data_IF_438461976351
#
_entry.id   IF_438461976351
#
_cell.length_a   1.000
_cell.length_b   1.000
_cell.length_c   1.000
_cell.angle_alpha   90.00
_cell.angle_beta   90.00
_cell.angle_gamma   90.00
#
_symmetry.space_group_name_H-M   'P 1'
#
loop_
_entity.id
_entity.type
_entity.pdbx_description
1 polymer ?
#
# COMPACT_ATOMS: atom_id res chain seq x y z
N UNK A 1 11.85 9.78 4.73
CA UNK A 1 10.57 10.49 4.05
C UNK A 1 9.73 9.03 3.49
N UNK A 2 8.34 9.26 3.52
CA UNK A 2 7.01 8.11 2.64
C UNK A 2 6.87 8.81 1.47
N UNK A 3 6.44 7.71 0.89
CA UNK A 3 6.18 7.34 -0.56
C UNK A 3 4.99 6.75 -1.04
N UNK A 4 4.40 7.03 -1.57
CA UNK A 4 3.01 6.24 -2.40
C UNK A 4 3.22 5.68 -3.52
N UNK A 5 3.42 4.05 -3.14
CA UNK A 5 3.52 3.07 -4.03
C UNK A 5 2.53 2.62 -5.03
N UNK A 6 1.62 2.43 -4.69
CA UNK A 6 0.07 1.88 -4.72
C UNK A 6 -0.63 2.31 -4.28
N UNK A 7 -2.13 2.73 -4.87
CA UNK A 7 -3.58 2.96 -4.17
C UNK A 7 -3.89 2.20 -4.19
N UNK A 8 -4.90 0.86 -3.27
CA UNK A 8 -5.44 0.00 -3.12
C UNK A 8 -7.41 0.39 -3.11
N UNK A 9 -7.89 -0.53 -4.12
CA UNK A 9 -9.00 -0.08 -4.12
C UNK A 9 -10.41 -0.39 -3.10
N UNK A 10 -9.38 -1.34 -2.26
CA UNK A 10 -10.22 -1.88 -1.50
C UNK A 10 -9.54 -2.00 0.01
N UNK A 11 -9.13 -2.49 0.86
CA UNK A 11 -8.98 -2.96 2.09
C UNK A 11 -8.26 -4.19 2.06
N UNK A 12 -8.85 -5.06 1.24
CA UNK A 12 -8.24 -6.43 0.92
C UNK A 12 -7.58 -6.44 0.25
N UNK A 13 -7.81 -5.61 -0.71
CA UNK A 13 -6.14 -5.07 -2.05
C UNK A 13 -5.01 -4.74 -0.82
N UNK A 14 -5.34 -3.66 -0.49
CA UNK A 14 -4.95 -3.08 0.45
C UNK A 14 -3.60 -4.15 1.13
N UNK A 15 -4.27 -4.62 2.19
CA UNK A 15 -3.80 -6.00 2.86
C UNK A 15 -3.01 -6.94 2.27
N UNK A 16 -3.19 -6.90 1.21
CA UNK A 16 -2.32 -8.45 0.36
C UNK A 16 -1.59 -7.97 -0.02
N UNK A 17 -1.18 -7.07 -0.63
CA UNK A 17 0.24 -5.97 -0.87
C UNK A 17 1.05 -5.92 0.14
N UNK A 18 0.65 -5.03 0.98
CA UNK A 18 0.88 -5.10 2.69
C UNK A 18 1.64 -6.30 3.24
N UNK A 19 1.12 -7.24 3.00
CA UNK A 19 1.54 -8.80 3.58
C UNK A 19 2.63 -9.20 2.57
N UNK A 20 2.27 -8.85 1.46
CA UNK A 20 3.77 -9.28 0.07
C UNK A 20 4.56 -8.37 0.57
N UNK A 21 4.85 -7.56 0.79
CA UNK A 21 5.98 -6.08 1.12
C UNK A 21 6.51 -6.33 2.13
N UNK A 22 5.91 -6.41 3.50
CA UNK A 22 5.97 -7.00 4.48
C UNK A 22 6.89 -8.46 4.92
N UNK A 23 6.44 -9.23 3.82
CA UNK A 23 7.10 -10.57 3.54
C UNK A 23 8.59 -10.23 2.92
N UNK A 24 9.03 -9.48 2.58
CA UNK A 24 10.08 -9.05 1.95
C UNK A 24 10.95 -7.96 3.08
N UNK A 25 10.10 -8.17 3.53
CA UNK A 25 11.13 -7.10 5.06
C UNK A 25 11.39 -5.79 4.59
N UNK A 26 9.92 -5.15 3.78
CA UNK A 26 9.95 -3.82 3.75
C UNK A 26 8.77 -2.90 5.16
N UNK A 27 9.20 -2.06 5.08
CA UNK A 27 7.64 -1.34 6.20
C UNK A 27 7.20 -1.01 5.02
N UNK A 28 5.87 -1.21 5.58
CA UNK A 28 4.79 -0.70 5.07
C UNK A 28 3.26 -0.03 5.96
N UNK A 29 3.32 0.96 5.33
CA UNK A 29 2.11 2.41 5.89
C UNK A 29 1.14 2.39 4.90
N UNK A 30 -0.02 2.33 5.75
CA UNK A 30 -1.65 2.16 4.74
C UNK A 30 -2.20 3.51 5.38
N UNK A 31 -2.75 4.05 4.39
CA UNK A 31 -3.47 5.45 4.89
C UNK A 31 -4.69 5.61 4.02
N UNK A 32 -5.52 5.27 4.78
CA UNK A 32 -7.00 5.81 4.14
C UNK A 32 -7.56 6.96 3.75
N UNK A 33 -7.67 6.92 2.19
CA UNK A 33 -8.08 7.59 1.47
C UNK A 33 -9.68 8.05 1.26
N UNK A 34 -10.48 9.06 1.73
CA UNK A 34 -11.60 9.43 1.54
C UNK A 34 -12.51 9.47 2.47
N UNK A 35 -13.58 9.19 2.45
CA UNK A 35 -14.63 9.23 3.80
C UNK A 35 -15.08 8.34 3.70
N UNK A 36 -15.07 7.54 5.08
CA UNK A 36 -15.02 6.06 5.83
C UNK A 36 -17.05 5.95 5.61
N UNK A 37 -17.54 7.56 5.90
CA UNK A 37 -18.55 7.51 6.21
C UNK A 37 -19.86 6.96 4.88
N UNK A 38 -18.86 7.10 3.80
CA UNK A 38 -19.60 6.87 2.35
C UNK A 38 -19.06 5.17 2.10
N UNK A 39 -18.70 4.60 2.91
CA UNK A 39 -19.28 3.67 3.30
C UNK A 39 -17.99 2.29 2.14
N UNK A 40 -18.23 2.56 1.41
CA UNK A 40 -18.08 1.12 0.49
C UNK A 40 -16.60 1.15 0.15
N UNK A 41 -16.39 2.17 -0.33
CA UNK A 41 -15.17 1.73 -0.97
C UNK A 41 -13.95 2.90 -0.82
N UNK A 42 -13.33 3.29 0.59
CA UNK A 42 -12.22 4.07 0.71
C UNK A 42 -11.31 3.20 -0.41
N UNK A 43 -10.23 4.13 -1.00
CA UNK A 43 -9.19 3.90 -1.71
C UNK A 43 -8.02 3.98 -0.18
N UNK A 44 -7.40 3.29 -0.50
CA UNK A 44 -6.40 2.82 0.56
C UNK A 44 -4.76 3.16 0.00
N UNK A 45 -4.14 4.57 0.18
CA UNK A 45 -2.37 4.58 -0.05
C UNK A 45 -1.81 3.52 0.32
N UNK A 46 -0.68 3.17 -0.03
CA UNK A 46 0.59 2.08 0.53
C UNK A 46 1.66 2.82 0.14
N UNK A 47 2.06 3.14 1.04
CA UNK A 47 3.56 3.81 1.66
C UNK A 47 4.41 3.26 2.26
N UNK A 48 5.51 3.18 1.35
CA UNK A 48 7.11 2.90 1.95
C UNK A 48 7.79 3.79 2.40
N UNK A 49 8.93 3.57 2.38
CA UNK A 49 10.37 4.75 2.35
C UNK A 49 10.68 4.96 1.45
N UNK A 50 10.65 6.54 1.20
CA UNK A 50 11.85 6.08 -0.29
C UNK A 50 12.60 5.10 -0.73
N UNK A 51 13.70 5.27 0.34
CA UNK A 51 14.48 4.33 0.36
C UNK A 51 14.35 2.78 -0.47
N UNK A 52 13.09 2.40 -0.13
CA UNK A 52 12.85 1.19 -0.46
C UNK A 52 11.12 1.13 -2.05
N UNK A 53 11.11 2.77 -2.05
CA UNK A 53 10.18 2.56 -3.20
C UNK A 53 10.51 1.41 -4.43
N UNK A 54 12.07 1.45 -4.62
CA UNK A 54 12.15 1.30 -6.03
C UNK A 54 11.78 -0.35 -5.79
N UNK A 55 12.08 -0.82 -4.99
CA UNK A 55 11.96 -2.12 -4.81
C UNK A 55 10.49 -2.87 -4.44
N UNK A 56 9.90 -1.89 -3.74
CA UNK A 56 8.34 -2.27 -3.31
C UNK A 56 7.95 -2.25 -4.59
N UNK A 57 7.86 -1.25 -5.79
CA UNK A 57 7.21 -1.15 -7.18
C UNK A 57 7.58 -2.71 -7.76
N UNK A 58 8.87 -2.83 -7.83
CA UNK A 58 9.61 -4.27 -8.59
C UNK A 58 8.61 -5.22 -8.03
N UNK A 59 8.27 -5.46 -6.64
CA UNK A 59 7.65 -6.43 -6.23
C UNK A 59 6.17 -6.63 -6.19
N UNK A 60 5.88 -5.19 -6.35
CA UNK A 60 4.19 -5.07 -6.87
C UNK A 60 3.89 -5.08 -8.20
N UNK A 61 4.85 -5.16 -9.08
CA UNK A 61 4.85 -5.43 -10.65
C UNK A 61 4.41 -7.11 -10.79
N UNK A 62 5.07 -7.37 -9.79
CA UNK A 62 5.38 -9.12 -9.69
C UNK A 62 4.13 -9.67 -9.27
N UNK A 63 2.93 -9.25 -9.12
CA UNK A 63 1.61 -9.68 -8.52
C UNK A 63 1.08 -10.30 -9.31
#
# INVERSE_FOLDING_TARGET
>A
VWTVVYIAPTKKEAEKVRQVLSGEGILVKLKAIGQPQQGINCSIEILVPEAEADEALEIINAL
#
